data_IF_407167522504
#
_entry.id   IF_407167522504
#
_cell.length_a   1.000
_cell.length_b   1.000
_cell.length_c   1.000
_cell.angle_alpha   90.00
_cell.angle_beta   90.00
_cell.angle_gamma   90.00
#
_symmetry.space_group_name_H-M   'P 1'
#
loop_
_entity.id
_entity.type
_entity.pdbx_description
1 polymer ?
#
# COMPACT_ATOMS: atom_id res chain seq x y z
N UNK A 1 -106.14 37.86 34.23
CA UNK A 1 -107.60 38.35 34.00
C UNK A 1 -107.54 39.80 33.45
N UNK A 2 -107.90 40.14 32.39
CA UNK A 2 -108.67 39.36 31.42
C UNK A 2 -108.39 39.71 30.07
N UNK A 3 -108.57 39.69 28.51
CA UNK A 3 -108.54 38.00 28.09
C UNK A 3 -108.26 37.82 26.50
N UNK A 4 -108.56 37.15 25.15
CA UNK A 4 -109.29 37.01 24.23
C UNK A 4 -107.90 37.21 23.55
N UNK A 5 -107.93 35.94 22.46
CA UNK A 5 -108.05 35.41 21.81
C UNK A 5 -108.03 34.18 20.13
N UNK A 6 -108.47 33.74 19.82
CA UNK A 6 -108.73 33.07 18.31
C UNK A 6 -107.20 32.29 17.92
N UNK A 7 -107.21 31.11 18.23
CA UNK A 7 -107.95 30.08 17.82
C UNK A 7 -108.77 29.55 16.40
N UNK A 8 -108.44 29.29 15.83
CA UNK A 8 -109.13 28.25 14.52
C UNK A 8 -108.01 27.12 14.05
N UNK A 9 -108.14 26.42 14.67
CA UNK A 9 -108.84 25.02 14.50
C UNK A 9 -108.45 24.15 13.19
N UNK A 10 -108.24 22.57 13.52
CA UNK A 10 -109.55 21.60 12.68
C UNK A 10 -109.45 20.46 13.92
N UNK A 11 -110.68 19.64 14.00
CA UNK A 11 -110.58 18.67 14.60
C UNK A 11 -110.97 17.29 14.29
N UNK A 12 -110.66 16.34 14.97
CA UNK A 12 -111.39 14.52 14.00
C UNK A 12 -110.26 14.09 13.19
N UNK A 13 -109.86 12.88 13.23
CA UNK A 13 -110.38 11.68 13.33
C UNK A 13 -109.92 10.40 14.76
N UNK A 14 -110.13 10.01 15.37
CA UNK A 14 -109.77 9.09 16.31
C UNK A 14 -109.92 7.32 15.82
N UNK A 15 -109.79 6.27 16.00
CA UNK A 15 -108.72 5.12 15.65
C UNK A 15 -109.14 3.82 15.84
N UNK A 16 -107.54 3.39 15.11
CA UNK A 16 -107.70 1.66 14.94
C UNK A 16 -106.36 1.70 14.75
N UNK A 17 -105.28 0.40 15.69
CA UNK A 17 -105.89 -0.54 16.34
C UNK A 17 -104.72 -2.04 15.96
N UNK A 18 -104.11 -2.20 17.27
CA UNK A 18 -103.62 -3.42 17.39
C UNK A 18 -102.25 -3.71 16.27
N UNK A 19 -101.35 -3.88 16.75
CA UNK A 19 -100.60 -4.99 17.06
C UNK A 19 -99.38 -5.19 17.55
N UNK A 20 -99.09 -5.61 18.82
CA UNK A 20 -97.32 -6.01 19.80
C UNK A 20 -96.56 -5.68 19.53
N UNK A 21 -96.10 -5.08 20.42
CA UNK A 21 -94.59 -5.58 21.09
C UNK A 21 -93.84 -5.80 20.12
N UNK A 22 -92.65 -4.93 20.16
CA UNK A 22 -91.25 -5.15 20.12
C UNK A 22 -90.13 -4.21 20.89
N UNK A 23 -89.26 -4.83 21.66
CA UNK A 23 -88.31 -4.03 22.02
C UNK A 23 -87.44 -2.89 21.72
N UNK A 24 -87.62 -1.80 22.21
CA UNK A 24 -86.44 -0.83 21.64
C UNK A 24 -85.29 -1.08 22.09
N UNK A 25 -84.85 -2.56 21.59
CA UNK A 25 -83.17 -2.44 21.78
C UNK A 25 -82.43 -1.02 21.43
N UNK A 26 -82.08 -0.46 22.17
CA UNK A 26 -81.32 0.82 22.06
C UNK A 26 -79.73 0.15 21.36
N UNK A 27 -79.55 0.60 20.62
CA UNK A 27 -78.26 0.30 19.93
C UNK A 27 -76.97 0.74 20.84
N UNK A 28 -76.98 1.05 22.26
CA UNK A 28 -75.91 1.08 23.22
C UNK A 28 -74.50 0.46 22.74
N UNK A 29 -74.43 0.03 21.63
CA UNK A 29 -73.12 -0.36 21.04
C UNK A 29 -71.84 0.60 21.13
N UNK A 30 -70.52 0.18 22.08
CA UNK A 30 -69.63 1.04 21.99
C UNK A 30 -69.08 1.42 20.12
N UNK A 31 -69.22 1.00 19.15
CA UNK A 31 -69.53 1.65 17.79
C UNK A 31 -70.66 2.83 17.36
N UNK A 32 -71.51 2.87 18.07
CA UNK A 32 -72.78 4.16 17.64
C UNK A 32 -72.57 5.01 18.34
N UNK A 33 -71.66 5.39 19.79
CA UNK A 33 -71.27 6.78 19.72
C UNK A 33 -70.13 7.13 18.72
N UNK A 34 -69.16 6.65 17.75
CA UNK A 34 -68.56 6.66 16.80
C UNK A 34 -68.89 7.70 15.96
N UNK A 35 -67.80 8.32 14.98
CA UNK A 35 -67.75 9.17 13.93
C UNK A 35 -67.44 7.52 13.36
N UNK A 36 -68.13 8.27 11.47
CA UNK A 36 -68.24 7.08 10.42
C UNK A 36 -66.44 6.46 10.26
N UNK A 37 -66.04 7.26 10.80
CA UNK A 37 -64.17 7.48 10.81
C UNK A 37 -63.49 6.55 11.37
N UNK A 38 -64.06 6.66 12.72
CA UNK A 38 -63.52 6.12 14.11
C UNK A 38 -64.19 4.46 14.35
N UNK A 39 -65.39 4.30 13.38
CA UNK A 39 -66.21 3.44 13.60
C UNK A 39 -65.92 2.48 12.52
N UNK A 40 -65.26 2.97 11.39
CA UNK A 40 -64.35 2.02 10.08
C UNK A 40 -63.03 1.80 10.43
N UNK A 41 -62.18 2.50 11.84
CA UNK A 41 -61.15 2.35 12.11
C UNK A 41 -61.43 1.38 13.14
N UNK A 42 -62.20 1.18 13.71
CA UNK A 42 -62.59 0.18 15.06
C UNK A 42 -62.69 -1.31 14.78
N UNK A 43 -63.34 -0.99 13.74
CA UNK A 43 -63.71 -2.32 12.92
C UNK A 43 -62.73 -2.97 12.72
N UNK A 44 -62.00 -2.35 11.76
CA UNK A 44 -60.63 -3.09 10.90
C UNK A 44 -59.83 -3.34 11.88
N UNK A 45 -59.62 -2.73 13.02
CA UNK A 45 -58.74 -3.27 14.16
C UNK A 45 -59.31 -4.19 15.57
N UNK A 46 -60.76 -4.86 15.04
CA UNK A 46 -61.25 -5.94 15.46
C UNK A 46 -61.77 -5.08 17.29
N UNK A 47 -62.19 -3.81 17.61
CA UNK A 47 -62.49 -3.26 18.41
C UNK A 47 -64.19 -3.13 18.20
N UNK A 48 -64.67 -4.04 19.20
CA UNK A 48 -66.37 -4.17 19.17
C UNK A 48 -66.75 -3.55 20.59
N UNK A 49 -65.97 -3.48 21.53
CA UNK A 49 -65.64 -3.18 23.51
C UNK A 49 -64.53 -2.05 23.57
N UNK A 50 -64.93 -0.91 25.22
CA UNK A 50 -64.04 -1.14 25.56
C UNK A 50 -62.71 -1.88 25.83
N UNK A 51 -63.07 -3.04 26.27
CA UNK A 51 -62.15 -4.35 26.76
C UNK A 51 -60.98 -4.82 25.04
N UNK A 52 -61.80 -4.60 24.10
CA UNK A 52 -61.21 -5.27 22.83
C UNK A 52 -60.13 -4.03 22.38
N UNK A 53 -60.74 -2.68 23.18
CA UNK A 53 -59.47 -1.51 22.43
C UNK A 53 -58.54 -1.54 23.61
N UNK A 54 -58.03 -1.46 24.86
CA UNK A 54 -57.41 -1.79 25.98
C UNK A 54 -56.63 -2.88 25.81
N UNK A 55 -57.56 -3.99 25.09
CA UNK A 55 -56.02 -5.29 24.85
C UNK A 55 -55.55 -4.94 23.41
N UNK A 56 -55.71 -4.80 22.22
CA UNK A 56 -55.27 -3.73 21.10
C UNK A 56 -54.09 -3.05 21.65
N UNK A 57 -54.24 -2.06 22.39
CA UNK A 57 -53.35 -0.93 23.63
C UNK A 57 -52.21 -2.33 24.06
N UNK A 58 -52.80 -2.60 24.75
CA UNK A 58 -51.84 -4.16 25.43
C UNK A 58 -50.74 -4.84 23.85
N UNK A 59 -51.18 -5.17 23.17
CA UNK A 59 -50.63 -6.18 22.28
C UNK A 59 -49.74 -5.01 21.80
N UNK A 60 -50.00 -4.00 20.98
CA UNK A 60 -49.39 -2.37 20.57
C UNK A 60 -48.70 -2.15 21.71
N UNK A 61 -48.59 -2.11 22.96
CA UNK A 61 -47.82 -1.75 23.97
C UNK A 61 -46.45 -3.10 23.97
N UNK A 62 -46.76 -4.15 23.83
CA UNK A 62 -46.06 -5.51 23.94
C UNK A 62 -44.76 -5.35 22.86
N UNK A 63 -45.92 -4.80 21.58
CA UNK A 63 -44.98 -4.86 20.43
C UNK A 63 -44.07 -3.61 20.41
N UNK A 64 -44.82 -2.48 20.59
CA UNK A 64 -43.63 -1.31 20.74
C UNK A 64 -42.01 -1.60 21.72
N UNK A 65 -42.58 -2.53 23.10
CA UNK A 65 -41.55 -2.79 24.11
C UNK A 65 -40.83 -3.72 23.13
N UNK A 66 -40.84 -4.75 22.59
CA UNK A 66 -40.17 -5.39 21.73
C UNK A 66 -39.40 -4.74 20.55
N UNK A 67 -39.59 -3.11 20.29
CA UNK A 67 -39.05 -3.10 19.13
C UNK A 67 -37.95 -2.46 19.40
N UNK A 68 -36.93 -2.26 18.85
CA UNK A 68 -35.75 -1.68 18.77
C UNK A 68 -36.00 0.40 18.63
N UNK A 69 -35.93 0.81 19.48
CA UNK A 69 -35.92 2.42 19.02
C UNK A 69 -34.71 2.42 18.78
N UNK A 70 -35.02 3.49 17.37
CA UNK A 70 -33.80 4.39 16.87
C UNK A 70 -33.31 5.74 17.77
N UNK A 71 -32.25 5.63 17.84
CA UNK A 71 -32.07 6.85 18.65
C UNK A 71 -32.12 8.10 18.27
N UNK A 72 -32.81 9.23 19.18
CA UNK A 72 -32.91 10.57 18.13
C UNK A 72 -31.51 11.29 18.11
N UNK A 73 -31.88 12.37 17.43
CA UNK A 73 -30.33 12.83 16.95
C UNK A 73 -29.67 13.48 18.44
N UNK A 74 -29.95 13.87 19.31
CA UNK A 74 -30.00 14.40 20.43
C UNK A 74 -28.76 13.21 21.95
N UNK A 75 -29.74 11.48 21.29
CA UNK A 75 -28.79 10.63 21.94
C UNK A 75 -27.26 10.35 21.96
N UNK A 76 -26.71 10.42 22.98
CA UNK A 76 -25.33 10.08 23.80
C UNK A 76 -25.01 8.65 22.28
N UNK A 77 -23.15 8.79 22.83
CA UNK A 77 -22.69 8.26 22.10
C UNK A 77 -22.68 6.53 22.52
N UNK A 78 -23.06 6.38 23.91
CA UNK A 78 -23.08 4.92 24.62
C UNK A 78 -24.41 4.60 24.05
N UNK A 79 -25.70 5.39 24.05
CA UNK A 79 -26.91 5.13 23.75
C UNK A 79 -26.92 4.51 22.38
N UNK A 80 -26.25 5.85 21.31
CA UNK A 80 -26.38 4.77 19.87
C UNK A 80 -24.99 3.38 19.84
N UNK A 81 -24.36 3.53 20.46
CA UNK A 81 -23.50 1.80 20.51
C UNK A 81 -23.97 1.15 21.37
N UNK A 82 -25.30 0.84 22.10
CA UNK A 82 -25.96 -0.06 22.47
C UNK A 82 -27.22 -0.89 21.80
N UNK A 83 -27.92 0.49 20.81
CA UNK A 83 -28.60 0.18 19.49
C UNK A 83 -27.75 -0.53 18.63
N UNK A 84 -26.79 0.03 18.23
CA UNK A 84 -25.98 -0.54 17.04
C UNK A 84 -25.60 -2.24 17.38
N UNK A 85 -25.30 -2.11 18.90
CA UNK A 85 -24.66 -3.91 19.16
C UNK A 85 -25.90 -4.36 19.90
N UNK A 86 -27.09 -3.80 19.62
CA UNK A 86 -28.56 -5.14 19.66
C UNK A 86 -28.46 -5.17 18.30
N UNK A 87 -28.93 -4.52 17.36
CA UNK A 87 -29.12 -4.53 16.05
C UNK A 87 -28.58 -5.62 15.18
N UNK A 88 -26.86 -5.76 15.73
CA UNK A 88 -25.88 -6.21 14.65
C UNK A 88 -26.00 -7.71 15.18
N UNK A 89 -26.42 -7.76 16.57
CA UNK A 89 -26.60 -9.03 16.66
C UNK A 89 -27.39 -9.98 15.86
N UNK A 90 -28.63 -9.26 15.39
CA UNK A 90 -29.70 -9.81 14.22
C UNK A 90 -29.45 -10.17 12.96
N UNK A 91 -28.44 -9.58 12.63
CA UNK A 91 -27.57 -9.83 11.27
C UNK A 91 -26.41 -10.54 10.81
N UNK A 92 -25.47 -10.72 12.42
CA UNK A 92 -23.85 -11.06 12.49
C UNK A 92 -24.57 -12.82 11.76
N UNK A 93 -23.93 -13.13 11.37
CA UNK A 93 -23.67 -15.23 10.69
C UNK A 93 -23.18 -15.48 11.60
N UNK A 94 -23.83 -16.64 12.68
CA UNK A 94 -23.78 -17.61 13.73
C UNK A 94 -22.86 -18.63 13.37
N UNK A 95 -21.91 -18.32 11.87
CA UNK A 95 -20.71 -19.21 11.60
C UNK A 95 -19.58 -18.26 11.55
N UNK A 96 -19.39 -16.86 11.84
CA UNK A 96 -19.20 -15.93 11.29
C UNK A 96 -19.01 -15.33 9.78
N UNK A 97 -18.10 -14.26 9.89
CA UNK A 97 -18.07 -13.82 8.17
C UNK A 97 -17.25 -14.72 7.69
N UNK A 98 -17.89 -14.95 6.54
CA UNK A 98 -17.36 -15.53 5.19
C UNK A 98 -17.49 -15.12 3.78
N UNK A 99 -15.82 -14.45 3.24
CA UNK A 99 -16.24 -13.29 2.03
C UNK A 99 -15.77 -14.12 0.87
N UNK A 100 -16.49 -14.42 -0.25
CA UNK A 100 -16.52 -14.66 -1.72
C UNK A 100 -15.23 -13.50 -1.97
N UNK A 101 -14.40 -14.53 -3.09
CA UNK A 101 -13.21 -14.09 -3.66
C UNK A 101 -13.84 -12.98 -4.80
N UNK A 102 -13.41 -12.11 -4.93
CA UNK A 102 -13.73 -11.17 -6.47
C UNK A 102 -13.82 -11.86 -7.27
N UNK A 103 -14.47 -11.18 -8.15
CA UNK A 103 -14.05 -12.10 -9.96
C UNK A 103 -13.55 -11.28 -10.58
N UNK A 104 -12.76 -9.83 -10.47
CA UNK A 104 -11.52 -9.35 -11.01
C UNK A 104 -10.07 -9.38 -10.39
N UNK A 105 -9.80 -10.19 -9.86
CA UNK A 105 -8.80 -10.53 -9.51
C UNK A 105 -7.83 -10.96 -10.21
N UNK A 106 -6.62 -10.16 -10.44
CA UNK A 106 -5.47 -10.63 -11.96
C UNK A 106 -4.48 -12.34 -10.57
N UNK A 107 -5.27 -12.99 -11.93
CA UNK A 107 -4.18 -14.90 -11.62
C UNK A 107 -2.90 -14.78 -10.69
N UNK A 108 -2.11 -13.85 -11.22
CA UNK A 108 -0.99 -13.76 -10.15
C UNK A 108 -1.18 -13.50 -8.39
N UNK A 109 -2.23 -13.00 -8.23
CA UNK A 109 -2.78 -12.29 -6.81
C UNK A 109 -2.87 -13.21 -5.78
N UNK A 110 -1.59 -12.79 -4.53
CA UNK A 110 -1.88 -14.73 -3.52
C UNK A 110 -3.35 -13.52 -2.75
N UNK A 111 -4.04 -14.59 -2.89
CA UNK A 111 -5.39 -14.24 -2.06
C UNK A 111 -5.22 -14.72 -0.78
N UNK A 112 -4.99 -14.33 0.33
CA UNK A 112 -4.74 -15.12 1.50
C UNK A 112 -6.29 -15.11 2.41
N UNK A 113 -6.89 -16.29 2.12
CA UNK A 113 -7.79 -17.30 3.01
C UNK A 113 -7.66 -16.75 4.48
N UNK A 114 -7.09 -17.14 4.63
CA UNK A 114 -6.37 -16.86 6.38
C UNK A 114 -7.13 -15.78 6.90
N UNK A 115 -6.41 -14.30 6.25
CA UNK A 115 -6.49 -13.25 6.70
C UNK A 115 -8.20 -12.43 6.30
N UNK A 116 -9.03 -13.59 5.56
CA UNK A 116 -10.53 -13.11 5.53
C UNK A 116 -11.00 -13.29 6.50
N UNK A 117 -10.50 -14.37 6.73
CA UNK A 117 -11.24 -15.22 7.58
C UNK A 117 -11.05 -13.71 9.33
N UNK A 118 -9.75 -13.55 9.35
CA UNK A 118 -9.65 -12.82 10.60
C UNK A 118 -10.34 -11.46 10.54
N UNK A 119 -10.03 -10.88 9.42
CA UNK A 119 -11.24 -9.56 8.79
C UNK A 119 -12.12 -9.63 9.27
N UNK A 120 -12.91 -11.03 9.33
CA UNK A 120 -14.44 -11.28 9.10
C UNK A 120 -14.29 -11.21 11.14
N UNK A 121 -13.99 -11.17 11.97
CA UNK A 121 -13.65 -11.14 13.06
C UNK A 121 -13.44 -9.55 13.20
N UNK A 122 -12.83 -8.86 12.98
CA UNK A 122 -13.40 -7.43 13.05
C UNK A 122 -14.35 -6.74 12.40
N UNK A 123 -14.63 -7.35 11.45
CA UNK A 123 -16.71 -6.69 10.70
C UNK A 123 -17.27 -7.62 11.87
N UNK A 124 -17.42 -8.46 12.67
CA UNK A 124 -18.18 -9.07 13.47
C UNK A 124 -18.20 -8.23 14.77
N UNK A 125 -17.12 -7.52 15.32
CA UNK A 125 -16.92 -6.79 16.33
C UNK A 125 -17.27 -5.24 15.85
N UNK A 126 -16.78 -5.06 15.00
CA UNK A 126 -17.50 -3.74 14.21
C UNK A 126 -18.91 -3.70 14.20
N UNK A 127 -19.91 -4.63 14.31
CA UNK A 127 -20.99 -5.08 13.79
C UNK A 127 -21.72 -5.21 12.47
N UNK A 128 -20.98 -4.75 11.59
CA UNK A 128 -21.54 -4.79 9.99
C UNK A 128 -22.46 -5.43 9.90
N UNK A 129 -23.03 -5.06 8.71
CA UNK A 129 -23.96 -6.31 8.14
C UNK A 129 -23.09 -6.81 6.52
N UNK A 130 -23.42 -8.52 6.59
CA UNK A 130 -22.72 -9.10 5.89
C UNK A 130 -22.60 -8.56 4.19
N UNK A 131 -23.27 -8.07 3.63
CA UNK A 131 -23.16 -7.48 2.55
C UNK A 131 -22.24 -6.05 2.44
N UNK A 132 -22.10 -4.93 3.54
CA UNK A 132 -21.51 -3.70 4.11
C UNK A 132 -20.13 -4.48 4.00
N UNK A 133 -20.14 -5.66 4.76
CA UNK A 133 -18.41 -6.19 4.98
C UNK A 133 -17.63 -7.09 3.51
N UNK A 134 -18.87 -7.55 3.10
CA UNK A 134 -18.67 -8.56 1.49
C UNK A 134 -18.22 -7.15 0.73
N UNK A 135 -18.89 -6.03 0.44
CA UNK A 135 -18.67 -4.18 -0.16
C UNK A 135 -17.15 -3.72 0.28
N UNK A 136 -16.85 -4.05 1.34
CA UNK A 136 -15.53 -3.61 1.92
C UNK A 136 -14.38 -4.37 1.53
N UNK A 137 -14.51 -5.88 1.96
CA UNK A 137 -13.66 -6.56 1.76
C UNK A 137 -13.29 -6.55 0.06
N UNK A 138 -14.57 -6.80 -0.70
CA UNK A 138 -13.95 -6.54 -2.13
C UNK A 138 -13.10 -5.41 -2.64
N UNK A 139 -13.71 -4.52 -1.98
CA UNK A 139 -12.97 -2.77 -2.24
C UNK A 139 -11.53 -2.75 -1.96
N UNK A 140 -11.30 -3.83 -0.75
CA UNK A 140 -9.97 -4.18 -0.19
C UNK A 140 -9.01 -4.52 -0.88
N UNK A 141 -9.43 -5.98 -1.20
CA UNK A 141 -9.08 -6.81 -1.93
C UNK A 141 -8.67 -6.23 -3.18
N UNK A 142 -9.68 -5.82 -4.20
CA UNK A 142 -9.06 -4.86 -5.41
C UNK A 142 -8.62 -3.99 -5.37
N UNK A 143 -8.29 -2.76 -4.21
CA UNK A 143 -7.45 -2.14 -4.19
C UNK A 143 -5.87 -2.60 -3.69
N UNK A 144 -5.44 -3.89 -3.18
CA UNK A 144 -4.13 -4.64 -2.48
C UNK A 144 -3.95 -5.18 -4.26
N UNK A 145 -4.92 -5.64 -5.06
CA UNK A 145 -4.58 -6.68 -6.58
C UNK A 145 -4.16 -5.41 -7.24
N UNK A 146 -4.70 -3.90 -7.49
CA UNK A 146 -4.23 -2.79 -8.21
C UNK A 146 -2.10 -2.46 -7.59
N UNK A 147 -2.49 -2.20 -6.33
CA UNK A 147 -1.13 -1.98 -5.62
C UNK A 147 -0.11 -3.63 -5.84
N UNK A 148 -0.39 -4.39 -5.66
CA UNK A 148 0.50 -5.67 -6.75
C UNK A 148 0.72 -5.33 -7.73
N UNK A 149 -0.07 -5.23 -8.59
CA UNK A 149 0.12 -5.08 -9.90
C UNK A 149 0.86 -4.48 -10.35
N UNK A 150 0.84 -2.86 -10.04
CA UNK A 150 1.56 -1.45 -10.12
C UNK A 150 2.74 -1.65 -9.57
N UNK A 151 2.75 -2.65 -8.62
CA UNK A 151 4.18 -2.99 -8.07
C UNK A 151 5.07 -3.88 -8.69
N UNK A 152 4.61 -5.03 -9.46
CA UNK A 152 4.99 -6.05 -10.77
C UNK A 152 5.62 -5.24 -11.90
N UNK A 153 4.26 -4.12 -12.41
CA UNK A 153 4.78 -2.98 -13.41
C UNK A 153 6.28 -2.27 -13.46
N UNK A 154 6.00 -1.86 -12.07
CA UNK A 154 7.44 -0.95 -11.23
C UNK A 154 8.79 -1.67 -11.45
N UNK A 155 8.55 -3.21 -10.77
CA UNK A 155 9.64 -3.54 -11.04
C UNK A 155 10.12 -4.32 -12.21
N UNK A 156 9.57 -5.03 -13.04
CA UNK A 156 9.47 -4.87 -14.42
C UNK A 156 9.63 -3.97 -15.75
N UNK A 157 9.16 -2.90 -14.93
CA UNK A 157 9.71 -1.67 -15.91
C UNK A 157 10.90 -0.75 -15.38
N UNK A 158 11.25 -1.44 -14.26
CA UNK A 158 13.06 -0.64 -13.68
C UNK A 158 13.85 -1.63 -13.91
N UNK A 159 13.68 -2.98 -15.04
CA UNK A 159 14.42 -3.88 -14.76
C UNK A 159 14.49 -3.92 -16.38
N UNK A 160 13.84 -3.50 -17.90
CA UNK A 160 13.73 -3.18 -18.58
C UNK A 160 14.47 -1.72 -18.94
N UNK A 161 14.34 -0.76 -18.11
CA UNK A 161 14.85 0.58 -17.87
C UNK A 161 16.90 0.25 -17.81
N UNK A 162 16.98 -0.46 -16.85
CA UNK A 162 17.97 -0.94 -16.60
C UNK A 162 18.85 -1.95 -17.58
N UNK A 163 18.18 -3.10 -18.38
CA UNK A 163 18.57 -3.41 -19.64
C UNK A 163 19.32 -2.46 -20.66
N UNK A 164 18.04 -1.83 -20.99
CA UNK A 164 18.24 -0.67 -21.91
C UNK A 164 19.57 0.67 -21.84
N UNK A 165 19.57 0.85 -20.63
CA UNK A 165 20.72 1.61 -20.36
C UNK A 165 21.69 0.93 -20.41
N UNK A 166 22.01 -0.87 -19.33
CA UNK A 166 23.13 -1.17 -19.97
C UNK A 166 23.55 -1.47 -21.14
N UNK A 167 22.36 -1.72 -22.03
CA UNK A 167 22.76 -1.90 -23.68
C UNK A 167 23.09 -0.95 -24.41
N UNK A 168 22.48 0.33 -24.57
CA UNK A 168 22.99 1.69 -24.80
C UNK A 168 24.17 2.08 -24.31
N UNK A 169 24.76 1.83 -23.35
CA UNK A 169 26.07 1.39 -22.36
C UNK A 169 27.22 0.76 -22.54
N UNK A 170 26.54 -0.59 -23.34
CA UNK A 170 27.54 -1.65 -24.20
C UNK A 170 28.27 -0.90 -25.39
N UNK A 171 27.31 -0.59 -25.67
CA UNK A 171 27.29 0.07 -27.24
C UNK A 171 28.41 0.99 -27.47
N UNK A 172 28.26 1.95 -26.19
CA UNK A 172 29.53 3.01 -26.39
C UNK A 172 30.41 2.92 -25.50
N UNK A 173 30.75 2.05 -25.13
CA UNK A 173 32.01 1.25 -25.06
C UNK A 173 33.05 0.19 -26.29
N UNK A 174 31.77 -0.20 -27.14
CA UNK A 174 32.36 -0.67 -28.36
C UNK A 174 32.33 0.15 -28.98
N UNK A 175 31.72 1.34 -29.35
CA UNK A 175 32.33 2.40 -30.50
C UNK A 175 33.55 2.57 -29.80
N UNK A 176 34.04 3.13 -28.19
CA UNK A 176 34.80 3.78 -27.86
C UNK A 176 36.37 3.06 -27.84
N UNK A 177 36.26 1.86 -27.72
CA UNK A 177 37.16 1.04 -27.44
C UNK A 177 37.39 -0.51 -28.65
N UNK A 178 36.75 -0.59 -29.08
CA UNK A 178 35.94 -1.35 -30.49
C UNK A 178 34.90 -2.52 -30.03
N UNK A 179 34.90 -3.47 -30.84
CA UNK A 179 34.27 -4.74 -30.25
C UNK A 179 34.87 -5.61 -29.21
N UNK A 180 34.13 -6.40 -28.35
CA UNK A 180 34.69 -6.92 -27.28
C UNK A 180 35.52 -8.00 -26.83
N UNK A 181 35.87 -8.51 -28.24
CA UNK A 181 37.15 -9.30 -28.49
C UNK A 181 38.11 -8.39 -28.94
N UNK A 182 37.64 -7.24 -28.69
CA UNK A 182 39.51 -6.04 -29.01
C UNK A 182 40.39 -6.22 -28.00
N UNK A 183 41.46 -5.93 -28.13
CA UNK A 183 42.35 -5.83 -27.23
C UNK A 183 42.23 -4.28 -26.30
N UNK A 184 41.30 -3.39 -27.13
CA UNK A 184 41.53 -2.19 -26.29
C UNK A 184 39.92 -2.15 -25.89
N UNK A 185 38.96 -3.13 -25.87
CA UNK A 185 37.82 -3.41 -24.79
C UNK A 185 38.39 -3.95 -23.50
N UNK A 186 38.94 -5.24 -23.88
CA UNK A 186 39.58 -5.78 -22.82
C UNK A 186 40.87 -4.95 -21.25
N UNK A 187 41.48 -4.27 -22.40
CA UNK A 187 42.45 -3.46 -21.41
C UNK A 187 41.47 -2.50 -20.98
N UNK A 188 40.43 -1.79 -21.50
CA UNK A 188 39.74 -0.79 -20.48
C UNK A 188 38.86 -1.68 -19.83
N UNK A 189 38.08 -2.51 -19.67
CA UNK A 189 37.58 -3.19 -18.66
C UNK A 189 38.24 -4.13 -17.77
N UNK A 190 39.82 -4.39 -18.09
CA UNK A 190 40.81 -4.32 -16.98
C UNK A 190 41.22 -3.92 -16.03
N UNK A 191 41.46 -2.57 -16.56
CA UNK A 191 41.87 -1.17 -16.27
C UNK A 191 40.86 -0.86 -15.04
N UNK A 192 39.46 -1.01 -15.13
CA UNK A 192 38.47 -0.34 -14.84
C UNK A 192 38.27 -1.65 -13.45
N UNK A 193 38.20 -3.13 -13.66
CA UNK A 193 38.30 -4.02 -12.52
C UNK A 193 39.69 -3.89 -11.13
N UNK A 194 41.07 -2.89 -11.87
CA UNK A 194 41.99 -2.94 -11.23
C UNK A 194 41.65 -1.87 -10.07
N UNK A 195 41.06 -0.27 -10.65
CA UNK A 195 40.91 0.84 -9.99
C UNK A 195 39.16 0.86 -8.98
N UNK A 196 38.32 -0.48 -9.44
CA UNK A 196 37.29 -1.03 -8.48
C UNK A 196 38.39 -1.65 -7.14
N UNK A 197 39.05 -2.39 -7.56
CA UNK A 197 40.05 -3.39 -6.52
C UNK A 197 40.52 -2.50 -5.63
N UNK A 198 41.38 -1.79 -6.27
CA UNK A 198 42.03 -0.71 -5.39
C UNK A 198 41.41 0.25 -4.18
N UNK A 199 40.27 0.77 -5.26
CA UNK A 199 39.84 1.44 -4.19
C UNK A 199 38.74 1.00 -3.20
N UNK A 200 38.17 -0.74 -3.31
CA UNK A 200 38.31 -1.54 -1.92
C UNK A 200 38.89 -1.55 -0.71
N UNK A 201 40.58 -1.89 -1.99
CA UNK A 201 41.40 -1.53 -0.67
C UNK A 201 41.70 -0.36 -0.48
N UNK A 202 41.71 0.58 -1.44
CA UNK A 202 41.91 1.97 -0.12
C UNK A 202 40.45 2.43 0.77
N UNK A 203 39.26 1.25 1.22
CA UNK A 203 38.18 1.25 2.15
C UNK A 203 37.35 2.11 1.65
N UNK A 204 37.24 2.66 0.06
CA UNK A 204 36.02 3.03 -0.69
C UNK A 204 35.11 2.03 -0.95
N UNK A 205 34.18 0.51 -0.95
CA UNK A 205 33.77 -0.11 -1.19
C UNK A 205 32.87 0.10 -2.04
N UNK A 206 32.69 0.49 -3.20
CA UNK A 206 32.21 0.48 -4.66
C UNK A 206 30.97 -0.23 -4.88
N UNK A 207 30.89 -1.60 -4.61
CA UNK A 207 30.59 -2.67 -5.08
C UNK A 207 29.35 -2.99 -5.13
N UNK A 208 28.64 -2.59 -4.21
CA UNK A 208 27.05 -2.92 -3.77
C UNK A 208 26.46 -1.27 -4.18
N UNK A 209 26.88 -0.25 -4.16
CA UNK A 209 26.35 0.78 -4.99
C UNK A 209 26.20 0.83 -6.86
N UNK A 210 27.77 0.02 -7.26
CA UNK A 210 27.52 -0.47 -8.79
C UNK A 210 26.39 -1.93 -8.68
N UNK A 211 26.10 -2.84 -7.72
CA UNK A 211 25.39 -3.74 -8.20
C UNK A 211 24.34 -2.86 -8.01
N UNK A 212 23.36 -2.20 -7.28
CA UNK A 212 22.22 -1.15 -6.77
C UNK A 212 21.88 -0.71 -8.48
N UNK A 213 22.66 0.19 -9.49
CA UNK A 213 22.83 0.63 -10.29
C UNK A 213 22.75 -0.57 -11.65
N UNK A 214 22.94 -1.77 -11.25
CA UNK A 214 23.20 -2.66 -12.68
C UNK A 214 24.29 -2.42 -13.51
N UNK A 215 25.37 -1.62 -12.77
CA UNK A 215 26.61 -1.44 -13.26
C UNK A 215 27.54 -2.61 -13.35
N UNK A 216 27.23 -3.86 -12.55
CA UNK A 216 28.03 -5.09 -12.37
C UNK A 216 27.63 -6.02 -13.57
N UNK A 217 28.08 -6.93 -13.95
CA UNK A 217 27.60 -8.13 -14.64
C UNK A 217 26.96 -9.05 -13.52
N UNK A 218 26.05 -9.89 -14.21
CA UNK A 218 26.33 -11.36 -13.16
C UNK A 218 27.61 -11.49 -12.60
N UNK A 219 27.33 -12.34 -11.81
CA UNK A 219 28.23 -13.36 -11.10
C UNK A 219 28.71 -14.31 -12.29
N UNK A 220 30.35 -14.51 -12.81
CA UNK A 220 30.48 -15.49 -13.66
C UNK A 220 30.45 -17.02 -13.01
N UNK A 221 31.05 -17.93 -13.53
CA UNK A 221 31.33 -19.07 -12.26
C UNK A 221 32.25 -19.22 -11.63
N UNK A 222 32.88 -18.20 -11.17
CA UNK A 222 33.70 -18.12 -10.28
C UNK A 222 33.34 -17.09 -9.01
N UNK A 223 32.42 -16.45 -9.46
CA UNK A 223 31.89 -15.30 -8.21
C UNK A 223 32.15 -14.18 -8.78
N UNK A 224 32.82 -13.73 -9.75
CA UNK A 224 33.06 -12.46 -9.55
C UNK A 224 32.47 -11.59 -10.71
N UNK A 225 32.39 -10.19 -10.01
CA UNK A 225 31.42 -9.63 -10.82
C UNK A 225 32.18 -8.00 -11.92
N UNK A 226 32.09 -8.25 -13.39
CA UNK A 226 32.63 -6.89 -13.90
C UNK A 226 31.58 -5.89 -13.79
N UNK A 227 32.81 -5.43 -14.09
CA UNK A 227 32.16 -3.43 -13.82
C UNK A 227 31.15 -3.31 -15.68
N UNK A 228 30.71 -3.14 -16.28
CA UNK A 228 30.08 -3.14 -17.28
C UNK A 228 29.30 -2.15 -17.77
N UNK A 229 29.31 -0.86 -16.81
CA UNK A 229 28.30 0.24 -17.17
C UNK A 229 29.93 1.16 -17.83
N UNK A 230 29.57 2.20 -19.09
CA UNK A 230 30.40 2.75 -19.72
C UNK A 230 31.32 3.74 -18.76
N UNK A 231 30.12 5.14 -18.30
CA UNK A 231 30.50 6.08 -17.17
C UNK A 231 31.23 5.04 -15.92
N UNK A 232 31.02 4.11 -15.43
CA UNK A 232 31.40 3.42 -14.54
C UNK A 232 33.04 3.35 -15.23
N UNK A 233 33.05 2.54 -15.76
CA UNK A 233 34.22 1.76 -16.71
C UNK A 233 35.13 3.03 -17.26
N UNK A 234 34.81 3.91 -17.73
CA UNK A 234 35.33 5.38 -18.12
C UNK A 234 35.43 6.37 -16.88
N UNK A 235 35.04 6.23 -15.73
CA UNK A 235 35.25 7.26 -14.89
C UNK A 235 36.46 6.34 -14.02
N UNK A 236 36.26 4.97 -13.80
CA UNK A 236 37.59 3.82 -13.36
C UNK A 236 38.30 4.22 -14.09
N UNK A 237 38.27 3.99 -15.47
CA UNK A 237 39.57 4.22 -16.33
C UNK A 237 40.17 5.10 -16.38
N UNK A 238 39.94 6.39 -15.86
CA UNK A 238 40.40 7.68 -15.98
C UNK A 238 41.00 7.79 -14.59
N UNK A 239 40.43 7.33 -13.04
CA UNK A 239 41.19 7.26 -12.07
C UNK A 239 42.35 6.29 -11.93
N UNK A 240 41.62 5.62 -12.84
CA UNK A 240 43.17 4.49 -12.75
C UNK A 240 44.64 4.93 -13.32
N UNK A 241 44.11 5.68 -14.75
CA UNK A 241 44.86 6.57 -15.64
C UNK A 241 45.49 7.30 -14.95
N UNK A 242 44.49 8.80 -13.78
CA UNK A 242 45.03 9.30 -13.30
C UNK A 242 45.95 9.33 -12.09
N UNK A 243 45.52 7.95 -11.11
CA UNK A 243 46.79 7.16 -9.88
C UNK A 243 47.89 7.06 -10.70
N UNK A 244 47.92 6.44 -12.22
CA UNK A 244 49.33 6.07 -12.74
C UNK A 244 49.78 7.09 -13.66
N UNK A 245 49.13 8.44 -14.02
CA UNK A 245 49.69 9.08 -14.53
C UNK A 245 50.45 9.98 -13.27
N UNK A 246 49.76 10.55 -12.24
CA UNK A 246 50.86 11.05 -11.00
C UNK A 246 51.66 10.28 -10.41
N UNK A 247 51.66 8.86 -10.11
CA UNK A 247 52.39 7.84 -9.92
C UNK A 247 53.15 7.08 -11.35
N UNK A 248 54.06 8.16 -12.00
CA UNK A 248 54.79 7.64 -13.24
C UNK A 248 55.84 6.25 -12.75
N UNK A 249 55.32 5.22 -12.87
CA UNK A 249 55.71 3.52 -13.28
C UNK A 249 56.80 3.39 -12.05
N UNK A 250 56.49 2.40 -11.42
CA UNK A 250 57.57 1.37 -11.51
C UNK A 250 56.87 -0.45 -10.23
N UNK A 251 56.01 -1.05 -11.01
CA UNK A 251 55.38 -2.10 -10.48
C UNK A 251 54.63 -3.28 -11.78
N UNK A 252 55.29 -3.68 -12.73
CA UNK A 252 54.61 -4.72 -13.12
C UNK A 252 53.90 -3.80 -15.16
N UNK A 253 55.35 -3.51 -15.04
CA UNK A 253 55.72 -3.10 -16.86
C UNK A 253 56.89 -4.36 -16.58
N UNK A 254 56.54 -5.55 -16.74
CA UNK A 254 57.79 -6.19 -17.43
C UNK A 254 57.97 -5.67 -18.98
N UNK A 255 59.68 -5.25 -18.62
CA UNK A 255 59.70 -5.65 -20.21
C UNK A 255 60.22 -3.91 -20.80
N UNK A 256 61.13 -3.37 -19.97
CA UNK A 256 62.13 -2.67 -21.20
C UNK A 256 63.07 -1.77 -20.02
N UNK A 257 64.04 -1.84 -19.26
CA UNK A 257 65.55 -1.68 -19.53
C UNK A 257 65.91 -0.61 -18.81
N UNK A 258 65.06 0.60 -17.92
CA UNK A 258 65.33 1.31 -17.14
C UNK A 258 66.20 0.90 -15.71
N UNK A 259 67.74 0.98 -15.72
CA UNK A 259 68.18 0.89 -14.46
C UNK A 259 68.42 1.78 -13.63
N UNK A 260 68.65 1.70 -12.30
CA UNK A 260 68.22 2.30 -11.35
C UNK A 260 69.47 3.54 -11.02
N UNK A 261 69.04 4.79 -11.30
CA UNK A 261 70.63 5.57 -11.10
C UNK A 261 71.37 5.31 -10.00
N UNK A 262 70.98 4.61 -8.89
CA UNK A 262 71.65 5.19 -7.41
C UNK A 262 72.30 3.52 -6.95
N UNK A 263 71.96 2.28 -8.37
CA UNK A 263 72.79 1.27 -8.59
C UNK A 263 74.45 1.49 -8.15
N UNK A 264 74.86 0.50 -7.78
CA UNK A 264 76.53 0.57 -8.07
C UNK A 264 77.15 0.36 -8.53
N UNK A 265 76.61 0.06 -9.54
CA UNK A 265 77.04 -0.36 -11.46
C UNK A 265 76.46 1.21 -12.22
N UNK A 266 75.63 1.90 -11.82
CA UNK A 266 75.08 3.04 -12.45
C UNK A 266 75.96 4.54 -12.29
N UNK A 267 76.39 4.88 -12.92
CA UNK A 267 77.19 6.38 -12.59
C UNK A 267 76.34 7.57 -13.30
N UNK A 268 75.49 7.33 -13.68
CA UNK A 268 74.09 8.32 -14.33
C UNK A 268 74.76 9.44 -12.63
N UNK A 269 75.37 10.45 -12.32
CA UNK A 269 75.72 10.91 -11.68
C UNK A 269 74.06 12.53 -12.15
N UNK A 270 74.08 12.85 -13.39
CA UNK A 270 73.18 13.71 -13.43
C UNK A 270 71.69 13.56 -13.56
N UNK A 271 71.43 11.96 -13.43
CA UNK A 271 70.39 11.87 -12.91
C UNK A 271 70.21 11.81 -11.04
N UNK A 272 71.12 11.33 -10.59
CA UNK A 272 71.06 11.20 -9.13
C UNK A 272 70.77 12.81 -8.86
N UNK A 273 71.61 13.63 -9.42
CA UNK A 273 70.96 15.04 -9.16
C UNK A 273 69.85 15.74 -9.25
N UNK A 274 69.71 15.23 -10.57
CA UNK A 274 68.04 15.96 -11.40
C UNK A 274 66.90 15.21 -9.79
N UNK A 275 66.91 14.05 -9.52
CA UNK A 275 65.91 12.93 -8.65
C UNK A 275 65.96 13.67 -7.14
N UNK A 276 67.24 13.81 -6.97
CA UNK A 276 67.68 14.92 -5.77
C UNK A 276 66.92 16.32 -5.86
N UNK A 277 67.11 16.80 -6.47
CA UNK A 277 66.54 18.37 -6.26
C UNK A 277 65.13 18.08 -6.34
N UNK A 278 64.73 17.47 -7.43
CA UNK A 278 63.03 17.58 -7.68
C UNK A 278 62.48 16.59 -6.82
N UNK A 279 62.96 15.34 -6.51
CA UNK A 279 61.79 14.46 -5.78
C UNK A 279 62.45 13.55 -4.95
N UNK A 280 62.81 14.70 -3.69
CA UNK A 280 63.99 13.87 -2.33
C UNK A 280 63.40 12.49 -2.02
N UNK A 281 61.91 12.34 -1.96
CA UNK A 281 61.16 11.28 -1.50
C UNK A 281 61.57 10.17 -2.40
N UNK A 282 61.41 9.98 -3.61
CA UNK A 282 61.79 9.31 -4.54
C UNK A 282 63.26 8.84 -4.72
N UNK A 283 63.82 10.06 -4.44
CA UNK A 283 65.41 9.53 -4.19
C UNK A 283 65.46 8.61 -2.99
N UNK A 284 64.91 8.77 -1.89
CA UNK A 284 65.16 7.98 -0.61
C UNK A 284 64.81 6.95 -0.79
N UNK A 285 63.56 6.52 -1.59
CA UNK A 285 63.47 5.05 -2.10
C UNK A 285 64.43 4.64 -2.98
N UNK A 286 64.69 4.93 -4.04
CA UNK A 286 65.60 4.63 -5.00
C UNK A 286 67.11 3.80 -4.63
N UNK A 287 67.54 5.09 -2.99
CA UNK A 287 68.68 4.77 -2.42
C UNK A 287 68.44 3.35 -2.07
N UNK A 288 67.53 3.77 -0.99
CA UNK A 288 67.16 2.23 -0.24
C UNK A 288 66.97 1.23 -1.09
N UNK A 289 66.47 0.80 -2.06
CA UNK A 289 66.34 -0.22 -3.27
C UNK A 289 67.92 -0.37 -3.68
N UNK A 290 68.46 0.53 -3.81
CA UNK A 290 69.96 0.32 -4.49
C UNK A 290 70.67 -0.19 -3.41
N UNK A 291 70.26 -0.12 -1.86
CA UNK A 291 71.25 -0.80 -1.08
C UNK A 291 72.09 -0.04 -0.12
N UNK A 292 71.96 1.68 -0.58
CA UNK A 292 72.74 2.19 0.18
C UNK A 292 71.95 3.37 1.32
N UNK A 293 72.70 3.83 1.94
CA UNK A 293 72.34 4.69 2.79
C UNK A 293 72.01 6.27 2.82
N UNK A 294 70.80 6.56 2.12
CA UNK A 294 70.41 7.85 2.10
C UNK A 294 71.33 9.17 2.72
N UNK A 295 71.95 8.55 4.01
CA UNK A 295 72.29 9.87 4.42
C UNK A 295 73.98 10.34 3.51
N UNK A 296 74.36 9.56 2.82
CA UNK A 296 75.57 8.82 2.37
C UNK A 296 75.43 10.19 0.59
N UNK A 297 74.19 10.61 0.50
CA UNK A 297 73.39 11.90 -0.22
C UNK A 297 73.02 12.77 0.33
N UNK A 298 72.79 13.77 -0.43
CA UNK A 298 72.49 15.30 0.56
C UNK A 298 70.65 15.56 -0.19
N UNK A 299 69.89 14.73 0.95
CA UNK A 299 68.69 14.19 0.72
C UNK A 299 67.74 14.79 1.80
#
# INVERSE_FOLDING_TARGET
MEDYSDNIANDTFEPVGDNATGPLEMETGFLSGLSEEHRSFAAENGWSDAASVFDGFKALQGELMGSVQVPGSEASDQERSEFYSEISKSWTPKEGYRFSMPENLPESFPYDQAFAREAGGWFEEAGLHPEAAQKLHDRWVGKMAEQFTAHEAAATGATLSQEKAAESAHQDLVRDFGPPESDGYQNAVARADRALTGLKSAGIDLTDWFAEKGALSRADKSGLQQVVDPVAVKLLTFIHDSAFAEDGLSGLAEGTGGANPFDRDSLDLKQQSDLLDRNPARARQMILAAGRDPKMFRV
#
